data_IF_996372860686
#
_entry.id   IF_996372860686
#
_cell.length_a   1.000
_cell.length_b   1.000
_cell.length_c   1.000
_cell.angle_alpha   90.00
_cell.angle_beta   90.00
_cell.angle_gamma   90.00
#
_symmetry.space_group_name_H-M   'P 1'
#
loop_
_entity.id
_entity.type
_entity.pdbx_description
1 polymer ?
#
# COMPACT_ATOMS: atom_id res chain seq x y z
N UNK A 1 12.33 7.41 -21.90
CA UNK A 1 12.62 6.78 -20.60
C UNK A 1 10.71 6.40 -20.59
N UNK A 2 10.22 5.05 -20.37
CA UNK A 2 9.22 4.51 -20.02
C UNK A 2 8.62 5.34 -18.41
N UNK A 3 7.66 5.77 -18.77
CA UNK A 3 7.31 5.85 -17.24
C UNK A 3 6.03 4.63 -16.61
N UNK A 4 6.40 4.40 -15.70
CA UNK A 4 5.59 3.85 -14.61
C UNK A 4 4.01 3.92 -14.56
N UNK A 5 2.97 2.72 -15.39
CA UNK A 5 2.06 3.40 -15.36
C UNK A 5 1.03 2.95 -13.98
N UNK A 6 1.20 2.42 -13.23
CA UNK A 6 0.94 1.63 -12.06
C UNK A 6 1.70 1.27 -11.26
N UNK A 7 1.51 1.66 -9.47
CA UNK A 7 1.93 0.50 -8.51
C UNK A 7 1.55 0.19 -7.40
N UNK A 8 1.67 -1.04 -6.56
CA UNK A 8 1.35 -1.73 -6.01
C UNK A 8 1.97 -1.84 -4.54
N UNK A 9 1.69 -0.89 -3.41
CA UNK A 9 3.06 -1.52 -1.94
C UNK A 9 2.35 -1.94 -0.94
N UNK A 10 2.51 -3.50 -1.44
CA UNK A 10 2.03 -4.36 -0.37
C UNK A 10 2.70 -4.82 1.27
N UNK A 11 3.38 -3.83 1.13
CA UNK A 11 4.21 -3.20 2.41
C UNK A 11 4.73 -2.33 2.87
N UNK A 12 3.66 -1.38 3.17
CA UNK A 12 3.81 0.32 3.24
C UNK A 12 4.51 0.85 4.14
N UNK A 13 5.97 1.19 3.81
CA UNK A 13 6.63 1.47 4.87
C UNK A 13 7.20 3.05 4.44
N UNK A 14 6.50 4.08 4.13
CA UNK A 14 6.45 5.53 4.21
C UNK A 14 7.20 6.11 5.28
N UNK A 15 7.33 5.40 6.58
CA UNK A 15 7.59 6.31 7.49
C UNK A 15 9.18 6.55 7.68
N UNK A 16 9.85 5.55 6.83
CA UNK A 16 10.98 5.47 6.54
C UNK A 16 11.43 7.09 5.60
N UNK A 17 10.36 7.70 5.16
CA UNK A 17 10.61 8.94 4.77
C UNK A 17 11.43 9.98 5.85
N UNK A 18 10.85 10.13 6.71
CA UNK A 18 10.72 10.31 7.60
C UNK A 18 11.90 9.90 8.78
N UNK A 19 12.50 8.23 8.58
CA UNK A 19 13.33 8.45 9.73
C UNK A 19 14.68 8.14 9.05
N UNK A 20 14.62 8.08 7.94
CA UNK A 20 15.69 8.29 7.39
C UNK A 20 16.46 9.46 6.93
N UNK A 21 15.53 10.64 7.74
CA UNK A 21 15.87 11.86 7.30
C UNK A 21 15.55 12.54 5.63
N UNK A 22 14.68 12.08 5.29
CA UNK A 22 14.23 12.22 3.83
C UNK A 22 13.42 13.63 3.45
N UNK A 23 12.86 13.54 4.49
CA UNK A 23 11.43 14.28 4.63
C UNK A 23 9.82 14.02 5.28
N UNK A 24 9.23 13.99 5.19
CA UNK A 24 7.70 13.71 5.23
C UNK A 24 7.25 12.87 4.48
N UNK A 25 6.46 11.66 5.06
CA UNK A 25 5.34 10.67 4.17
C UNK A 25 4.67 11.17 3.18
N UNK A 26 4.08 12.36 3.83
CA UNK A 26 2.68 12.92 3.08
C UNK A 26 3.18 13.92 1.70
N UNK A 27 4.55 14.45 2.09
CA UNK A 27 5.39 15.20 1.10
C UNK A 27 5.72 14.21 -0.11
N UNK A 28 5.89 12.95 0.02
CA UNK A 28 6.50 12.09 -0.80
C UNK A 28 5.20 11.49 -1.76
N UNK A 29 4.12 11.21 -0.57
CA UNK A 29 3.36 10.44 -1.64
C UNK A 29 2.73 11.40 -2.05
N UNK A 30 2.34 13.05 -2.25
CA UNK A 30 2.17 14.34 -2.69
C UNK A 30 2.72 14.20 -4.41
N UNK A 31 3.85 13.65 -4.16
CA UNK A 31 4.61 13.67 -5.50
C UNK A 31 4.47 12.80 -6.54
N UNK A 32 3.74 11.56 -5.96
CA UNK A 32 3.23 10.27 -6.62
C UNK A 32 2.55 11.40 -7.80
N UNK A 33 2.82 10.65 -9.09
CA UNK A 33 1.67 11.34 -10.03
C UNK A 33 1.26 10.08 -10.84
N UNK A 34 1.07 8.17 -10.29
CA UNK A 34 0.44 7.27 -11.16
C UNK A 34 -0.11 6.66 -9.67
N UNK A 35 -1.28 6.28 -10.46
CA UNK A 35 -1.92 5.22 -9.60
C UNK A 35 -1.27 4.29 -8.66
N UNK A 36 -1.16 4.19 -7.63
CA UNK A 36 -0.60 4.03 -6.56
C UNK A 36 -1.50 3.25 -5.56
N UNK A 37 -1.84 1.81 -4.81
CA UNK A 37 -2.67 0.89 -4.33
C UNK A 37 -1.41 1.26 -3.02
N UNK A 38 -2.13 1.30 -1.76
CA UNK A 38 -1.31 0.51 -0.67
C UNK A 38 -2.05 -1.01 0.18
N UNK A 39 -1.79 -1.55 0.46
CA UNK A 39 -2.03 -2.50 1.20
C UNK A 39 -1.83 -2.77 2.89
N UNK A 40 -2.70 -2.09 3.58
CA UNK A 40 -2.35 -1.32 5.06
C UNK A 40 -2.62 -2.62 6.05
N UNK A 41 -1.67 -2.75 6.77
CA UNK A 41 -1.88 -3.97 7.67
C UNK A 41 -2.95 -3.43 8.83
N UNK A 42 -3.48 -3.85 9.79
CA UNK A 42 -3.85 -3.64 11.29
C UNK A 42 -3.17 -2.52 11.94
N UNK A 43 -2.13 -2.97 12.34
CA UNK A 43 -0.79 -2.05 12.78
C UNK A 43 0.42 -1.21 11.86
N UNK A 44 -0.50 -0.81 11.10
CA UNK A 44 0.35 -0.41 10.17
C UNK A 44 0.05 1.63 10.67
N UNK A 45 0.62 2.64 10.27
CA UNK A 45 0.65 3.94 10.78
C UNK A 45 -0.65 4.40 10.13
N UNK A 46 -1.46 5.43 10.94
CA UNK A 46 -2.51 5.58 10.76
C UNK A 46 -2.53 6.56 9.36
N UNK A 47 -1.80 7.34 9.02
CA UNK A 47 -1.75 7.74 7.55
C UNK A 47 -1.47 7.13 6.38
N UNK A 48 -1.52 5.69 6.68
CA UNK A 48 -1.34 4.80 5.10
C UNK A 48 -2.36 4.34 5.23
N UNK A 49 -3.52 3.88 6.63
CA UNK A 49 -4.76 3.60 6.34
C UNK A 49 -5.95 4.48 5.22
N UNK A 50 -7.10 3.50 4.60
CA UNK A 50 -8.28 4.52 4.37
C UNK A 50 -8.56 5.48 4.87
N UNK A 51 -8.50 6.59 4.22
CA UNK A 51 -8.70 7.73 4.78
C UNK A 51 -7.46 8.52 5.17
N UNK A 52 -6.56 8.17 5.40
CA UNK A 52 -5.24 8.44 6.17
C UNK A 52 -4.51 9.76 5.24
N UNK A 53 -3.71 10.48 5.56
CA UNK A 53 -3.18 11.06 5.16
C UNK A 53 -2.72 11.16 3.60
N UNK A 54 -1.43 10.07 3.53
CA UNK A 54 -1.23 10.16 2.41
C UNK A 54 -1.94 9.17 1.75
N UNK A 55 -3.16 8.20 2.11
CA UNK A 55 -3.88 7.59 1.03
C UNK A 55 -4.92 8.64 0.24
N UNK A 56 -4.98 9.94 1.20
CA UNK A 56 -5.76 10.90 0.52
C UNK A 56 -4.99 11.56 -0.27
N UNK A 57 -3.64 11.40 -0.05
CA UNK A 57 -2.73 12.32 -1.29
C UNK A 57 -2.13 11.84 -2.83
N UNK A 58 -2.82 10.26 -2.22
CA UNK A 58 -2.26 9.29 -3.59
C UNK A 58 -3.78 9.17 -4.21
N UNK A 59 -4.76 9.55 -3.54
CA UNK A 59 -6.18 9.49 -4.12
C UNK A 59 -5.80 11.23 -5.70
N UNK A 60 -5.08 11.88 -5.47
CA UNK A 60 -5.09 12.78 -6.33
C UNK A 60 -4.65 12.26 -8.13
N UNK A 61 -3.82 11.10 -8.00
CA UNK A 61 -3.23 10.45 -8.96
C UNK A 61 -3.97 9.01 -9.09
N UNK A 62 -5.67 8.71 -8.70
CA UNK A 62 -5.61 7.73 -8.65
C UNK A 62 -5.87 5.99 -7.97
N UNK A 63 -4.84 7.02 -6.93
CA UNK A 63 -4.20 5.43 -5.97
C UNK A 63 -5.30 5.90 -4.82
N UNK A 64 -5.09 4.66 -3.92
CA UNK A 64 -5.62 4.41 -2.92
C UNK A 64 -5.18 3.49 -2.14
N UNK A 65 -5.60 3.14 -0.31
CA UNK A 65 -5.41 2.44 0.35
C UNK A 65 -6.59 1.22 0.51
N UNK A 66 -6.20 0.05 0.83
CA UNK A 66 -6.87 -0.69 1.22
C UNK A 66 -6.72 -1.63 2.52
N UNK A 67 -7.47 -1.65 3.39
CA UNK A 67 -7.43 -2.23 4.64
C UNK A 67 -7.80 -3.83 5.04
N UNK A 68 -6.04 -4.54 5.78
CA UNK A 68 -6.39 -5.57 6.04
C UNK A 68 -5.62 -5.71 7.74
N UNK A 69 -6.84 -5.45 8.71
CA UNK A 69 -7.11 -5.12 9.77
C UNK A 69 -6.84 -6.08 10.42
N UNK A 70 -6.91 -7.58 10.08
CA UNK A 70 -5.98 -8.99 10.73
C UNK A 70 -4.70 -9.03 10.53
N UNK A 71 -3.97 -8.26 9.84
CA UNK A 71 -2.75 -8.69 9.61
C UNK A 71 -1.71 -7.81 10.07
N UNK A 72 -0.72 -8.38 10.53
CA UNK A 72 0.57 -7.26 10.50
C UNK A 72 1.42 -7.06 9.29
N UNK A 73 2.08 -5.66 9.96
CA UNK A 73 3.06 -5.32 8.71
C UNK A 73 3.91 -6.30 7.69
N UNK A 74 3.51 -6.11 6.51
CA UNK A 74 4.31 -6.90 5.53
C UNK A 74 3.99 -8.72 5.11
N UNK A 75 2.66 -8.76 6.09
CA UNK A 75 2.11 -10.23 5.84
C UNK A 75 2.21 -10.48 4.71
N UNK A 76 1.92 -9.90 3.37
CA UNK A 76 1.80 -10.25 2.11
C UNK A 76 3.16 -11.08 1.31
N UNK A 77 4.22 -10.24 1.84
CA UNK A 77 5.50 -11.30 1.37
C UNK A 77 6.29 -11.92 2.69
N UNK A 78 6.00 -12.01 4.00
CA UNK A 78 6.58 -12.70 5.46
C UNK A 78 5.60 -13.65 5.85
N UNK A 79 4.23 -13.71 5.86
CA UNK A 79 3.18 -14.16 6.38
C UNK A 79 3.75 -15.73 6.16
N UNK A 80 3.38 -16.15 7.15
CA UNK A 80 2.98 -18.15 7.31
C UNK A 80 2.02 -18.37 6.64
N UNK A 81 2.02 -18.86 5.13
CA UNK A 81 0.80 -19.91 4.76
C UNK A 81 0.17 -20.83 4.97
N UNK A 82 1.09 -21.28 5.90
CA UNK A 82 0.47 -22.83 6.86
C UNK A 82 -0.90 -22.44 8.07
N UNK A 83 -0.86 -21.15 8.52
CA UNK A 83 -2.16 -20.64 8.68
C UNK A 83 -3.28 -19.94 7.95
N UNK A 84 -4.18 -20.87 7.75
CA UNK A 84 -5.32 -20.53 6.57
C UNK A 84 -5.75 -19.37 6.86
N UNK A 85 -5.45 -18.38 8.22
CA UNK A 85 -6.18 -17.19 8.11
C UNK A 85 -4.98 -16.58 7.07
N UNK A 86 -3.67 -16.23 7.66
CA UNK A 86 -2.92 -15.75 6.57
C UNK A 86 -2.95 -15.81 5.04
N UNK A 87 -2.75 -17.37 4.88
CA UNK A 87 -3.23 -17.39 3.59
C UNK A 87 -4.17 -17.01 2.68
N UNK A 88 -5.61 -16.82 3.25
CA UNK A 88 -6.67 -16.17 2.53
C UNK A 88 -5.98 -15.07 2.19
N UNK A 89 -5.77 -14.33 3.15
CA UNK A 89 -5.44 -12.31 3.52
C UNK A 89 -4.16 -12.54 2.41
N UNK A 90 -3.42 -13.23 2.17
CA UNK A 90 -2.27 -13.45 1.06
C UNK A 90 -3.14 -12.97 -0.28
N UNK A 91 -3.93 -14.52 -0.68
CA UNK A 91 -4.84 -14.57 -1.39
C UNK A 91 -5.61 -13.44 -2.17
N UNK A 92 -6.05 -12.80 -0.89
CA UNK A 92 -6.94 -11.34 -1.68
C UNK A 92 -6.10 -10.43 -1.80
N UNK A 93 -4.92 -10.26 -1.01
CA UNK A 93 -4.12 -9.30 -1.31
C UNK A 93 -3.69 -8.97 -2.68
N UNK A 94 -3.08 -10.62 -3.14
CA UNK A 94 -3.13 -10.45 -4.57
C UNK A 94 -4.17 -10.70 -5.69
N UNK A 95 -5.48 -10.94 -5.27
CA UNK A 95 -6.51 -10.69 -6.06
C UNK A 95 -6.52 -9.07 -6.71
N UNK A 96 -6.80 -8.55 -5.02
CA UNK A 96 -7.29 -6.86 -5.23
C UNK A 96 -5.56 -6.25 -5.89
N UNK A 97 -4.32 -6.71 -5.67
CA UNK A 97 -2.80 -6.06 -6.73
C UNK A 97 -3.56 -6.20 -8.14
N UNK A 98 -3.78 -7.46 -8.71
CA UNK A 98 -4.19 -8.02 -10.12
C UNK A 98 -5.27 -6.96 -10.23
N UNK A 99 -6.32 -7.09 -9.76
CA UNK A 99 -7.59 -6.15 -10.06
C UNK A 99 -6.91 -4.62 -10.21
N UNK A 100 -6.20 -3.70 -9.18
CA UNK A 100 -5.71 -2.62 -9.58
C UNK A 100 -5.16 -2.02 -11.16
N UNK A 101 -3.94 -3.21 -10.84
CA UNK A 101 -3.42 -3.27 -12.15
C UNK A 101 -4.19 -3.22 -13.51
N UNK A 102 -5.02 -4.67 -13.43
CA UNK A 102 -5.93 -4.67 -14.88
C UNK A 102 -6.28 -3.48 -15.24
N UNK A 103 -7.24 -2.38 -14.16
CA UNK A 103 -7.86 -1.36 -14.44
C UNK A 103 -6.94 0.10 -14.93
N UNK A 104 -5.50 -0.09 -15.19
CA UNK A 104 -4.62 0.92 -15.19
C UNK A 104 -3.53 0.47 -16.03
N UNK A 105 -3.70 -1.05 -16.54
CA UNK A 105 -2.89 -1.20 -17.86
C UNK A 105 -2.71 -1.19 -19.01
#
# INVERSE_FOLDING_TARGET
>A
MESLRVGVGAHPSLKNERSCGFGSDEALAARVRTPLLLLSAGNDPPNVQPGGAVARALAASGGHARAFPTMDHGWVTRGDVDDGAVAAEVERALEETLAFLREHV
#
